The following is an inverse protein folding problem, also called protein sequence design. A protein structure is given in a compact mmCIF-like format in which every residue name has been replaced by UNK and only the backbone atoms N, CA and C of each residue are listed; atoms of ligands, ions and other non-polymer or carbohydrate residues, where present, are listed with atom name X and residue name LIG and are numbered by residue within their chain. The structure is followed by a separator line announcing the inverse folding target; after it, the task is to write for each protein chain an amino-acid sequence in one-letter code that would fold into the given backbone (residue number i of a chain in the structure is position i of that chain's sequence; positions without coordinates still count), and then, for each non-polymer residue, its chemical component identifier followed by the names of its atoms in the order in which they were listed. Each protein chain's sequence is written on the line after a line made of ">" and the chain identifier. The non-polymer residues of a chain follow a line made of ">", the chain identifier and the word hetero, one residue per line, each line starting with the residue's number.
data_IF_777340978040
#
_entry.id   IF_777340978040
#
_cell.length_a   1.000
_cell.length_b   1.000
_cell.length_c   1.000
_cell.angle_alpha   90.00
_cell.angle_beta   90.00
_cell.angle_gamma   90.00
#
_symmetry.space_group_name_H-M   'P 1'
#
loop_
_entity.id
_entity.type
_entity.pdbx_description
1 polymer ?
#
# COMPACT_ATOMS: atom_id res chain seq x y z
N UNK A 1 4.87 -14.50 4.87
CA UNK A 1 5.91 -13.79 5.12
C UNK A 1 6.98 -14.29 4.21
N UNK A 2 7.43 -13.82 2.95
CA UNK A 2 8.45 -14.00 2.20
C UNK A 2 9.53 -13.63 2.70
N UNK A 3 10.85 -14.66 2.87
CA UNK A 3 12.01 -14.20 3.04
C UNK A 3 12.89 -13.89 1.89
N UNK A 4 13.66 -13.17 1.03
CA UNK A 4 14.17 -12.56 0.15
C UNK A 4 15.73 -12.04 0.44
N UNK A 5 16.89 -12.61 -0.33
CA UNK A 5 18.09 -12.33 0.07
C UNK A 5 18.21 -11.43 -1.17
N UNK A 6 18.54 -9.98 -0.52
CA UNK A 6 19.27 -8.95 -1.49
C UNK A 6 20.42 -9.72 -2.08
N UNK A 7 20.27 -9.32 -3.41
CA UNK A 7 21.21 -10.01 -4.98
C UNK A 7 20.26 -10.93 -5.76
N UNK A 8 19.17 -11.67 -4.90
CA UNK A 8 19.00 -12.65 -5.86
C UNK A 8 17.96 -12.69 -7.21
N UNK A 9 17.79 -11.07 -6.88
CA UNK A 9 16.49 -10.67 -8.08
C UNK A 9 17.40 -9.46 -8.76
N UNK A 10 18.26 -9.78 -9.83
CA UNK A 10 18.77 -9.05 -10.54
C UNK A 10 17.63 -8.51 -11.50
N UNK A 11 17.61 -7.14 -11.39
CA UNK A 11 16.70 -6.27 -11.93
C UNK A 11 17.38 -5.46 -12.84
N UNK A 12 17.86 -5.81 -13.89
CA UNK A 12 18.88 -5.15 -15.03
C UNK A 12 18.02 -3.58 -15.27
N UNK A 13 18.93 -2.57 -14.76
CA UNK A 13 18.77 -1.60 -14.10
C UNK A 13 19.54 -0.64 -13.22
N UNK A 14 19.36 -1.35 -11.83
CA UNK A 14 20.00 -1.04 -10.65
C UNK A 14 21.41 -0.56 -10.63
N UNK A 15 21.81 0.41 -11.04
CA UNK A 15 23.56 1.24 -11.03
C UNK A 15 23.46 2.22 -10.49
N UNK A 16 23.28 2.77 -9.30
CA UNK A 16 23.28 3.60 -8.90
C UNK A 16 24.77 4.53 -8.03
N UNK A 17 25.50 3.21 -7.68
CA UNK A 17 26.67 3.30 -7.07
C UNK A 17 28.21 2.46 -7.51
N UNK A 18 28.91 2.77 -8.66
CA UNK A 18 29.58 2.48 -8.51
C UNK A 18 31.32 3.14 -8.48
N UNK A 19 31.03 3.00 -6.99
CA UNK A 19 32.74 3.68 -6.19
C UNK A 19 32.38 2.18 -4.52
N UNK A 20 33.42 1.96 -4.83
CA UNK A 20 34.23 1.47 -3.59
C UNK A 20 33.80 -0.03 -2.88
N UNK A 21 34.68 -0.96 -3.27
CA UNK A 21 34.77 -2.43 -2.70
C UNK A 21 35.50 -2.23 -1.18
N UNK A 22 35.03 -2.77 -0.47
CA UNK A 22 35.63 -3.44 0.57
C UNK A 22 34.53 -3.97 1.92
N UNK A 23 35.13 -5.62 2.14
CA UNK A 23 34.33 -5.99 3.87
C UNK A 23 33.34 -5.41 4.49
N UNK A 24 32.11 -7.02 4.14
CA UNK A 24 31.29 -6.92 5.45
C UNK A 24 29.96 -7.07 4.69
N UNK A 25 29.60 -8.01 3.83
CA UNK A 25 28.31 -7.63 3.31
C UNK A 25 27.25 -8.87 4.58
N UNK A 26 26.43 -7.86 5.34
CA UNK A 26 25.28 -8.29 6.08
C UNK A 26 24.36 -8.88 5.12
N UNK A 27 24.22 -9.78 5.00
CA UNK A 27 23.22 -10.48 3.75
C UNK A 27 21.79 -9.78 4.23
N UNK A 28 21.45 -8.44 3.68
CA UNK A 28 19.92 -8.18 4.00
C UNK A 28 18.81 -9.16 3.48
N UNK A 29 18.21 -10.04 4.67
CA UNK A 29 17.27 -10.16 4.47
C UNK A 29 16.07 -9.77 4.94
N UNK A 30 15.27 -9.64 3.43
CA UNK A 30 14.20 -8.30 3.48
C UNK A 30 13.41 -9.32 3.71
N UNK A 31 12.26 -10.26 5.21
CA UNK A 31 11.08 -10.26 5.14
C UNK A 31 10.28 -9.78 4.68
N UNK A 32 9.05 -9.86 4.54
CA UNK A 32 7.67 -9.09 3.87
C UNK A 32 6.47 -9.78 3.03
N UNK A 33 5.41 -9.29 3.39
CA UNK A 33 4.22 -9.35 2.47
C UNK A 33 4.70 -9.54 1.04
N UNK A 34 4.91 -11.01 0.25
CA UNK A 34 5.02 -10.97 -1.18
C UNK A 34 4.25 -9.42 -1.90
N UNK A 35 3.32 -9.27 -2.06
CA UNK A 35 2.02 -8.61 -2.81
C UNK A 35 3.35 -6.68 -2.44
N UNK A 36 3.98 -6.66 -1.12
CA UNK A 36 4.49 -5.45 -1.18
C UNK A 36 5.52 -5.63 -1.16
N UNK A 37 6.81 -6.38 -1.15
CA UNK A 37 7.84 -6.82 -2.23
C UNK A 37 7.67 -6.93 -3.43
N UNK A 38 6.87 -7.06 -4.25
CA UNK A 38 7.16 -7.48 -5.84
C UNK A 38 6.67 -5.82 -6.03
N UNK A 39 5.79 -5.36 -5.52
CA UNK A 39 5.24 -3.75 -5.95
C UNK A 39 5.91 -2.66 -5.17
N UNK A 40 6.90 -2.84 -4.58
CA UNK A 40 7.88 -1.71 -4.54
C UNK A 40 6.97 -0.97 -3.25
N UNK A 41 6.05 -1.48 -2.81
CA UNK A 41 5.28 -0.98 -1.95
C UNK A 41 6.02 -0.27 -0.76
N UNK A 42 5.82 1.17 -0.53
CA UNK A 42 6.28 1.85 0.93
C UNK A 42 5.43 2.22 2.16
N UNK A 43 5.63 1.65 3.07
CA UNK A 43 4.66 1.95 4.18
C UNK A 43 4.61 3.77 4.59
N UNK A 44 3.39 3.83 4.77
CA UNK A 44 2.91 5.35 4.67
C UNK A 44 2.57 5.85 6.31
N UNK A 45 3.63 6.60 6.63
CA UNK A 45 3.00 7.17 8.38
C UNK A 45 1.95 7.96 8.09
N UNK A 46 1.55 8.54 6.85
CA UNK A 46 0.48 9.85 7.29
C UNK A 46 -0.64 10.22 7.58
N UNK A 47 -1.10 8.52 8.37
CA UNK A 47 -2.00 8.57 9.18
C UNK A 47 -1.41 8.68 10.51
N UNK A 48 -1.42 9.43 11.33
CA UNK A 48 -0.96 9.41 12.49
C UNK A 48 -2.42 9.04 13.73
N UNK A 49 -3.55 9.60 12.99
CA UNK A 49 -5.33 9.06 14.15
C UNK A 49 -6.03 8.54 12.87
N UNK A 50 -6.93 8.27 13.97
CA UNK A 50 -8.05 7.58 12.60
C UNK A 50 -9.24 8.74 12.28
N UNK A 51 -9.11 9.79 12.16
CA UNK A 51 -10.13 10.91 12.32
C UNK A 51 -9.37 11.60 10.69
N UNK A 52 -7.74 12.13 10.97
CA UNK A 52 -7.16 12.11 9.40
C UNK A 52 -7.71 11.37 8.39
N UNK A 53 -7.12 9.70 8.54
CA UNK A 53 -7.58 8.93 7.77
C UNK A 53 -9.52 8.56 7.66
N UNK A 54 -10.04 8.82 8.44
CA UNK A 54 -11.40 8.40 7.90
C UNK A 54 -11.42 10.01 7.23
N UNK A 55 -11.13 11.66 7.56
CA UNK A 55 -11.72 11.93 6.53
C UNK A 55 -10.95 11.93 5.15
N UNK A 56 -9.71 11.72 4.71
CA UNK A 56 -9.06 10.79 3.31
C UNK A 56 -9.92 9.70 2.80
N UNK A 57 -10.16 9.31 3.45
CA UNK A 57 -11.21 7.51 2.97
C UNK A 57 -12.68 8.42 2.45
N UNK A 58 -13.40 9.29 3.16
CA UNK A 58 -14.52 10.41 2.61
C UNK A 58 -14.20 10.70 1.55
N UNK A 59 -13.20 11.46 1.63
CA UNK A 59 -12.46 12.00 0.19
C UNK A 59 -12.50 11.38 -1.38
N UNK A 60 -11.19 10.15 -0.76
CA UNK A 60 -11.27 9.52 -1.60
C UNK A 60 -12.73 8.78 -2.46
N UNK A 61 -13.80 8.22 -1.38
CA UNK A 61 -15.06 7.81 -1.74
C UNK A 61 -15.46 8.40 -3.11
N UNK A 62 -15.69 9.81 -2.45
CA UNK A 62 -16.42 10.92 -3.29
C UNK A 62 -15.64 10.80 -4.91
N UNK A 63 -14.33 10.71 -4.70
CA UNK A 63 -13.70 10.81 -6.07
C UNK A 63 -14.07 9.41 -6.90
N UNK A 64 -13.88 8.35 -5.89
CA UNK A 64 -14.43 6.94 -7.01
C UNK A 64 -15.88 7.14 -7.25
N UNK A 65 -17.14 7.81 -6.64
CA UNK A 65 -18.41 7.07 -6.55
C UNK A 65 -18.72 8.65 -8.50
N UNK A 66 -17.58 9.98 -8.13
CA UNK A 66 -17.74 10.43 -9.18
C UNK A 66 -17.35 10.58 -10.84
N UNK A 67 -16.16 9.23 -10.43
CA UNK A 67 -15.55 8.38 -11.46
C UNK A 67 -16.79 7.36 -11.79
N UNK A 68 -17.56 6.65 -10.89
CA UNK A 68 -18.44 5.50 -11.36
C UNK A 68 -19.13 5.33 -12.13
N UNK A 69 -19.82 7.29 -11.66
CA UNK A 69 -20.80 7.66 -12.32
C UNK A 69 -21.20 7.87 -13.77
N UNK A 70 -19.50 8.32 -13.92
CA UNK A 70 -19.05 8.39 -15.53
C UNK A 70 -18.78 7.08 -16.56
N UNK A 71 -18.38 6.11 -15.77
CA UNK A 71 -18.02 4.69 -16.27
C UNK A 71 -19.18 3.76 -16.28
N UNK A 72 -20.01 3.67 -15.30
CA UNK A 72 -20.97 2.22 -14.93
C UNK A 72 -21.48 2.90 -14.11
N UNK A 73 -22.61 4.06 -14.51
CA UNK A 73 -23.61 4.50 -13.41
C UNK A 73 -24.56 3.25 -12.68
N UNK A 74 -24.31 2.04 -13.31
CA UNK A 74 -25.36 0.92 -12.98
C UNK A 74 -24.60 0.35 -11.28
N UNK A 75 -23.19 0.67 -11.20
CA UNK A 75 -22.60 -0.15 -10.07
C UNK A 75 -22.37 0.82 -8.61
N UNK A 76 -23.30 2.16 -9.25
CA UNK A 76 -23.15 3.37 -7.98
C UNK A 76 -23.40 2.83 -6.75
N UNK A 77 -24.88 2.36 -6.59
CA UNK A 77 -25.51 2.37 -5.39
C UNK A 77 -25.12 0.79 -4.70
N UNK A 78 -24.63 0.08 -5.76
CA UNK A 78 -23.87 -1.72 -5.00
C UNK A 78 -22.71 -0.66 -4.30
N UNK A 79 -21.69 -0.18 -5.13
CA UNK A 79 -20.28 0.35 -4.27
C UNK A 79 -20.66 1.49 -3.29
N UNK A 80 -21.15 2.41 -3.30
CA UNK A 80 -21.97 3.39 -1.75
C UNK A 80 -22.44 2.20 -1.03
N UNK A 81 -23.29 0.91 -1.16
CA UNK A 81 -23.75 0.22 -0.05
C UNK A 81 -22.50 -0.54 0.19
N UNK A 82 -21.47 -1.17 -0.08
CA UNK A 82 -20.56 -1.95 0.32
C UNK A 82 -19.21 -1.46 0.98
N UNK A 83 -19.23 -0.09 0.13
CA UNK A 83 -18.10 0.45 0.86
C UNK A 83 -18.42 1.42 2.12
N UNK A 84 -19.92 1.48 2.31
CA UNK A 84 -19.81 1.74 4.03
C UNK A 84 -19.81 0.77 4.65
N UNK A 85 -19.95 -0.47 4.62
CA UNK A 85 -19.56 -1.86 5.52
C UNK A 85 -18.09 -1.80 5.42
N UNK A 86 -17.12 -2.12 4.46
CA UNK A 86 -15.73 -1.66 4.17
C UNK A 86 -14.95 -0.53 5.27
N UNK A 87 -15.77 0.98 5.18
CA UNK A 87 -15.53 1.69 5.91
C UNK A 87 -15.48 1.43 7.50
N UNK A 88 -16.63 1.13 7.78
CA UNK A 88 -16.72 0.40 9.28
C UNK A 88 -16.11 -0.24 9.51
N UNK A 89 -15.26 -1.35 8.87
CA UNK A 89 -14.34 -2.76 9.56
C UNK A 89 -12.89 -2.23 9.20
N UNK A 90 -12.36 -1.35 7.77
CA UNK A 90 -11.20 -0.29 8.48
C UNK A 90 -10.85 0.35 9.31
N UNK A 91 -11.70 0.94 9.38
CA UNK A 91 -12.03 1.99 10.72
C UNK A 91 -12.01 1.35 11.84
N UNK A 92 -13.05 0.11 12.35
CA UNK A 92 -12.70 -1.09 13.41
C UNK A 92 -11.63 -1.19 14.02
N UNK A 93 -10.50 -1.89 12.74
CA UNK A 93 -9.04 -2.24 12.85
C UNK A 93 -8.05 -1.50 12.43
N UNK A 94 -8.48 -0.01 12.87
CA UNK A 94 -7.26 1.14 12.47
C UNK A 94 -6.09 1.00 13.04
N UNK A 95 -5.91 0.44 14.23
CA UNK A 95 -4.70 0.16 14.77
C UNK A 95 -3.68 -0.86 14.55
N UNK A 96 -4.45 -1.77 13.86
CA UNK A 96 -3.81 -2.81 13.32
C UNK A 96 -3.60 -2.95 12.07
N UNK A 97 -4.03 -1.88 11.25
CA UNK A 97 -3.38 -1.93 9.88
C UNK A 97 -2.48 -0.65 9.80
N UNK A 98 -1.38 -1.60 8.57
CA UNK A 98 -0.28 -0.98 8.12
C UNK A 98 -0.61 -0.32 6.47
N UNK A 99 -0.24 1.27 6.66
CA UNK A 99 -0.81 1.50 5.02
C UNK A 99 0.37 1.89 4.31
N UNK A 100 0.29 1.11 3.04
CA UNK A 100 1.58 1.24 1.61
C UNK A 100 0.65 1.89 0.79
#
# INVERSE_FOLDING_TARGET
>A
LVQRKAGEIDIAGFNPSAEEADEGTDVAVESGVDVVLNHRLQETYAFHDKKSYTLYLKDYMKKLVAKLEEKAPDQVDVFKTNMNKGMKDILGRFKELQFF
#
